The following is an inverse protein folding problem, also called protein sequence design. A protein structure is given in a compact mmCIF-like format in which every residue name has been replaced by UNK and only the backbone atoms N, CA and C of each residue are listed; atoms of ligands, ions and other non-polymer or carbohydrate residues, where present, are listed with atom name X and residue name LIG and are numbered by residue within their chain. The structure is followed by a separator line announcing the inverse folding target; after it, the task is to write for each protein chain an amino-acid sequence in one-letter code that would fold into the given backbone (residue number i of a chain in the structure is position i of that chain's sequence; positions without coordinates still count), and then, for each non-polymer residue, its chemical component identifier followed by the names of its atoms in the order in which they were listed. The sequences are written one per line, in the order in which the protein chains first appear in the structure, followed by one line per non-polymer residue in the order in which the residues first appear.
data_IF_279908287931
#
_entry.id   IF_279908287931
#
_cell.length_a   1.000
_cell.length_b   1.000
_cell.length_c   1.000
_cell.angle_alpha   90.00
_cell.angle_beta   90.00
_cell.angle_gamma   90.00
#
_symmetry.space_group_name_H-M   'P 1'
#
loop_
_entity.id
_entity.type
_entity.pdbx_description
1 polymer ?
#
# COMPACT_ATOMS: atom_id res chain seq x y z
N UNK A 1 26.87 -4.85 13.84
CA UNK A 1 25.97 -3.37 13.48
C UNK A 1 24.47 -4.49 13.72
N UNK A 2 23.76 -3.47 14.46
CA UNK A 2 22.57 -3.79 14.73
C UNK A 2 21.78 -2.75 13.59
N UNK A 3 21.08 -2.96 12.91
CA UNK A 3 20.81 -2.76 11.50
C UNK A 3 19.99 -1.57 12.37
N UNK A 4 19.64 0.00 11.76
CA UNK A 4 18.41 0.82 12.79
C UNK A 4 17.45 -0.03 11.85
N UNK A 5 16.54 -0.75 12.92
CA UNK A 5 15.45 -0.81 13.22
C UNK A 5 14.59 0.92 12.72
N UNK A 6 13.88 1.05 11.58
CA UNK A 6 13.03 2.58 12.02
C UNK A 6 12.15 2.30 12.65
N UNK A 7 12.25 2.22 14.04
CA UNK A 7 11.02 2.48 15.18
C UNK A 7 11.87 3.46 15.88
N UNK A 8 11.41 4.76 14.99
CA UNK A 8 12.03 5.96 15.18
C UNK A 8 10.91 6.40 16.58
N UNK A 9 12.21 6.19 18.23
CA UNK A 9 11.45 7.36 18.28
C UNK A 9 10.23 8.19 19.64
N UNK A 10 10.30 8.23 20.42
CA UNK A 10 9.69 9.38 21.92
C UNK A 10 8.72 10.42 21.05
N UNK A 11 7.61 10.19 22.17
CA UNK A 11 6.79 10.47 22.29
C UNK A 11 5.48 9.95 21.24
N UNK A 12 4.33 9.08 22.14
CA UNK A 12 3.36 8.49 21.31
C UNK A 12 2.79 9.51 20.07
N UNK A 13 3.23 8.94 19.01
CA UNK A 13 2.27 9.64 17.83
C UNK A 13 1.15 9.55 17.47
N UNK A 14 0.20 10.97 17.57
CA UNK A 14 -0.97 10.94 17.87
C UNK A 14 -1.98 10.28 16.92
N UNK A 15 -3.25 9.76 17.32
CA UNK A 15 -3.92 8.82 17.24
C UNK A 15 -3.93 8.98 15.42
N UNK A 16 -4.26 10.20 14.86
CA UNK A 16 -3.76 10.60 13.70
C UNK A 16 -2.66 10.60 12.81
N UNK A 17 -1.32 10.35 13.30
CA UNK A 17 -0.33 10.27 13.23
C UNK A 17 -0.31 8.37 12.73
N UNK A 18 -0.54 7.39 13.31
CA UNK A 18 -1.05 6.45 13.42
C UNK A 18 -1.59 5.72 12.34
N UNK A 19 -2.51 6.82 11.77
CA UNK A 19 -3.58 6.06 10.94
C UNK A 19 -2.53 6.37 9.49
N UNK A 20 -2.40 7.76 9.92
CA UNK A 20 -1.84 8.39 8.60
C UNK A 20 -0.48 7.22 7.83
N UNK A 21 0.16 6.81 9.02
CA UNK A 21 1.25 6.05 8.91
C UNK A 21 0.70 4.56 8.59
N UNK A 22 -0.27 4.05 8.76
CA UNK A 22 -1.03 2.56 8.55
C UNK A 22 -1.75 3.03 7.30
N UNK A 23 -2.68 4.06 6.91
CA UNK A 23 -2.66 4.10 5.45
C UNK A 23 -1.54 4.38 4.28
N UNK A 24 -0.51 4.79 4.57
CA UNK A 24 0.86 5.19 3.99
C UNK A 24 1.52 3.65 3.34
N UNK A 25 1.80 2.91 4.41
CA UNK A 25 2.51 1.32 4.45
C UNK A 25 1.43 0.81 3.91
N UNK A 26 0.07 0.14 4.27
CA UNK A 26 -0.99 -0.03 3.44
C UNK A 26 -1.06 -0.17 1.89
N UNK A 27 -0.99 0.94 1.87
CA UNK A 27 -1.36 1.48 0.14
C UNK A 27 0.04 0.89 -0.50
N UNK A 28 1.40 1.56 0.23
CA UNK A 28 2.59 1.17 -0.41
C UNK A 28 2.22 -0.34 -0.63
N UNK A 29 2.14 -1.65 0.00
CA UNK A 29 2.31 -2.98 -0.06
C UNK A 29 0.66 -3.08 -1.17
N UNK A 30 -0.58 -2.44 -1.16
CA UNK A 30 -1.40 -2.71 -1.67
C UNK A 30 -0.93 -2.08 -3.31
N UNK A 31 -0.22 -0.98 -3.27
CA UNK A 31 0.12 -0.63 -5.13
C UNK A 31 1.32 -1.55 -5.20
N UNK A 32 2.34 -1.93 -4.53
CA UNK A 32 3.32 -3.30 -4.89
C UNK A 32 2.96 -4.54 -5.47
N UNK A 33 1.90 -5.17 -4.63
CA UNK A 33 1.14 -6.41 -4.83
C UNK A 33 0.37 -6.22 -5.81
N UNK A 34 -0.25 -5.31 -6.23
CA UNK A 34 -1.32 -4.91 -7.34
C UNK A 34 0.12 -4.86 -8.71
N UNK A 35 0.98 -3.51 -8.28
CA UNK A 35 1.80 -3.55 -9.22
C UNK A 35 2.40 -5.53 -9.90
N UNK A 36 3.07 -6.30 -9.13
CA UNK A 36 3.25 -7.69 -9.37
C UNK A 36 2.36 -8.78 -9.98
N UNK A 37 0.95 -8.99 -9.06
CA UNK A 37 -0.05 -9.35 -9.58
C UNK A 37 -1.09 -9.13 -10.93
N UNK A 38 -0.82 -7.77 -10.96
CA UNK A 38 -1.74 -6.95 -11.76
C UNK A 38 -0.87 -6.69 -13.25
N UNK A 39 0.42 -6.50 -13.13
CA UNK A 39 1.43 -6.65 -14.31
C UNK A 39 2.04 -7.56 -14.67
N UNK A 40 2.37 -8.84 -13.67
CA UNK A 40 2.63 -9.74 -14.40
C UNK A 40 1.33 -10.78 -14.96
N UNK A 41 0.15 -10.16 -14.47
CA UNK A 41 -1.00 -11.10 -15.76
C UNK A 41 -0.70 -10.08 -16.64
N UNK A 42 -1.06 -9.03 -16.56
CA UNK A 42 -0.97 -7.85 -17.91
C UNK A 42 -0.24 -8.09 -18.69
N UNK A 43 1.12 -7.98 -18.51
CA UNK A 43 2.73 -8.64 -19.25
C UNK A 43 2.48 -10.03 -20.09
N UNK A 44 1.92 -11.03 -18.81
CA UNK A 44 1.27 -13.04 -19.79
C UNK A 44 -0.09 -12.62 -20.80
N UNK A 45 -1.10 -11.90 -20.65
CA UNK A 45 -1.93 -11.51 -21.62
C UNK A 45 -1.98 -10.73 -22.53
N UNK A 46 -0.52 -10.43 -22.88
CA UNK A 46 -0.19 -9.46 -23.89
C UNK A 46 -0.98 -8.26 -24.42
N UNK A 47 -1.39 -7.53 -23.16
CA UNK A 47 -2.08 -6.59 -23.14
C UNK A 47 -1.08 -5.18 -23.53
N UNK A 48 -0.86 -5.10 -24.67
CA UNK A 48 -0.06 -3.70 -25.40
C UNK A 48 -0.15 -1.78 -24.98
N UNK A 49 0.61 -1.17 -24.06
CA UNK A 49 0.61 0.02 -23.21
C UNK A 49 -0.70 0.25 -22.59
N UNK A 50 -1.69 0.83 -23.24
CA UNK A 50 -2.83 1.68 -22.74
C UNK A 50 -3.91 1.33 -21.71
N UNK A 51 -3.99 0.04 -22.19
CA UNK A 51 -4.72 -1.06 -21.89
C UNK A 51 -4.27 -1.86 -20.68
N UNK A 52 -2.92 -1.87 -20.48
CA UNK A 52 -1.98 -2.42 -19.63
C UNK A 52 -2.11 -1.45 -18.30
N UNK A 53 -1.73 -0.30 -18.39
CA UNK A 53 -1.81 0.56 -17.67
C UNK A 53 -2.82 0.94 -16.80
N UNK A 54 -3.79 1.13 -17.29
CA UNK A 54 -5.57 1.10 -17.45
C UNK A 54 -5.54 -0.30 -16.21
N UNK A 55 -5.82 -0.90 -16.69
CA UNK A 55 -6.09 -2.29 -16.06
C UNK A 55 -5.26 -2.60 -14.67
N UNK A 56 -4.02 -2.53 -15.04
CA UNK A 56 -2.84 -2.41 -13.83
C UNK A 56 -2.92 -1.57 -12.33
N UNK A 57 -3.37 0.09 -13.36
CA UNK A 57 -3.43 0.95 -12.31
C UNK A 57 -5.05 1.09 -11.77
N UNK A 58 -5.61 0.23 -12.16
CA UNK A 58 -6.63 0.29 -11.44
C UNK A 58 -6.98 -1.06 -10.47
N UNK A 59 -6.24 -1.92 -10.76
CA UNK A 59 -5.96 -3.10 -9.59
C UNK A 59 -5.46 -2.38 -8.62
N UNK A 60 -4.30 -1.76 -8.74
CA UNK A 60 -3.32 -0.92 -7.87
C UNK A 60 -4.37 0.14 -7.04
N UNK A 61 -4.80 0.92 -7.88
CA UNK A 61 -6.15 2.03 -6.59
C UNK A 61 -6.44 1.08 -6.00
N UNK A 62 -7.23 -0.10 -6.81
CA UNK A 62 -8.41 -0.84 -5.91
C UNK A 62 -7.85 -1.45 -4.89
N UNK A 63 -6.96 -1.97 -5.16
CA UNK A 63 -6.06 -3.09 -4.08
C UNK A 63 -5.50 -1.83 -3.25
N UNK A 64 -4.58 -0.88 -3.77
CA UNK A 64 -3.68 0.20 -2.53
C UNK A 64 -4.64 0.72 -1.83
N UNK A 65 -6.00 1.19 -2.43
CA UNK A 65 -7.05 1.88 -1.09
C UNK A 65 -7.68 1.09 -0.32
N UNK A 66 -8.49 -0.54 -0.83
CA UNK A 66 -8.79 -1.40 0.62
C UNK A 66 -7.65 -1.99 1.50
N UNK A 67 -6.43 -2.08 1.12
CA UNK A 67 -5.26 -2.29 1.87
C UNK A 67 -4.91 -0.80 2.77
N UNK A 68 -4.70 -0.32 2.04
CA UNK A 68 -4.29 1.22 2.90
C UNK A 68 -5.50 1.56 3.92
N UNK A 69 -6.77 1.61 3.44
CA UNK A 69 -8.44 1.83 4.34
C UNK A 69 -8.27 0.59 5.43
N UNK A 70 -7.83 -0.19 5.18
CA UNK A 70 -8.43 -1.62 6.57
C UNK A 70 -6.95 -1.25 6.94
N UNK A 71 -5.79 -1.08 7.27
CA UNK A 71 -4.56 -0.82 7.77
C UNK A 71 -4.63 -0.05 8.71
N UNK A 72 -5.40 1.82 8.10
CA UNK A 72 -5.58 2.63 8.64
C UNK A 72 -6.50 3.22 9.37
N UNK A 73 -7.68 1.60 9.60
CA UNK A 73 -8.85 1.79 10.15
C UNK A 73 -8.54 0.57 11.67
N UNK A 74 -7.50 -0.09 11.13
CA UNK A 74 -6.58 -1.30 11.79
C UNK A 74 -6.03 -0.60 13.22
N UNK A 75 -4.98 0.46 12.82
CA UNK A 75 -4.25 1.40 13.87
C UNK A 75 -5.08 2.87 14.19
N UNK A 76 -6.35 3.14 13.32
CA UNK A 76 -7.39 4.18 14.75
C UNK A 76 -7.90 3.34 15.44
N UNK A 77 -8.25 2.23 15.71
CA UNK A 77 -9.30 1.50 16.20
C UNK A 77 -8.02 0.94 17.37
N UNK A 78 -6.61 1.01 17.11
CA UNK A 78 -5.37 0.55 18.33
C UNK A 78 -5.17 1.72 19.13
N UNK A 79 -5.32 2.90 18.10
CA UNK A 79 -4.92 4.58 19.30
C UNK A 79 -5.22 4.56 20.26
#
# INVERSE_FOLDING_TARGET
MPVPVQGGYQRGPSCWDRVKMGFTIGFCVGMASGALFGGFSALRYGLRGRELIQSVGKVMLQGGGTFGTFMSIGTAIRC
#
